data_IF_482793732393
#
_entry.id   IF_482793732393
#
_cell.length_a   1.000
_cell.length_b   1.000
_cell.length_c   1.000
_cell.angle_alpha   90.00
_cell.angle_beta   90.00
_cell.angle_gamma   90.00
#
_symmetry.space_group_name_H-M   'P 1'
#
loop_
_entity.id
_entity.type
_entity.pdbx_description
1 polymer ?
#
# COMPACT_ATOMS: atom_id res chain seq x y z
N UNK A 1 -10.53 -0.59 8.53
CA UNK A 1 -9.14 -0.53 8.28
C UNK A 1 -8.72 -1.53 7.33
N UNK A 2 -7.60 -1.83 6.64
CA UNK A 2 -7.72 -2.71 5.39
C UNK A 2 -5.83 -3.28 5.62
N UNK A 3 -5.85 -4.48 4.79
CA UNK A 3 -4.52 -5.16 4.83
C UNK A 3 -4.29 -4.94 3.29
N UNK A 4 -2.73 -4.72 3.06
CA UNK A 4 -2.25 -4.32 1.68
C UNK A 4 -1.12 -5.47 1.46
N UNK A 5 -1.38 -5.94 0.25
CA UNK A 5 0.06 -6.90 0.40
C UNK A 5 0.45 -5.96 -1.00
N UNK A 6 1.78 -6.32 -1.05
CA UNK A 6 2.55 -5.50 -1.84
C UNK A 6 3.89 -6.18 -1.89
N UNK A 7 4.62 -6.00 -3.46
CA UNK A 7 5.75 -6.36 -2.92
C UNK A 7 6.86 -5.28 -2.81
N UNK A 8 8.12 -5.92 -2.20
CA UNK A 8 9.12 -5.06 -1.93
C UNK A 8 10.40 -5.63 -1.85
N UNK A 9 11.06 -5.57 -2.32
CA UNK A 9 12.91 -5.86 -2.30
C UNK A 9 12.89 -7.24 -2.69
N UNK A 10 12.04 -7.66 -3.47
CA UNK A 10 12.24 -9.22 -3.62
C UNK A 10 11.17 -10.45 -3.03
N UNK A 11 10.35 -9.52 -2.36
CA UNK A 11 9.26 -10.36 -1.06
C UNK A 11 7.72 -9.79 -1.33
N UNK A 12 7.10 -10.07 -0.85
CA UNK A 12 6.06 -9.87 -0.63
C UNK A 12 5.42 -9.55 0.66
N UNK A 13 4.99 -8.36 0.96
CA UNK A 13 4.97 -8.10 2.67
C UNK A 13 3.76 -7.59 2.68
N UNK A 14 3.26 -7.13 3.97
CA UNK A 14 1.70 -6.79 4.25
C UNK A 14 2.03 -5.36 5.36
N UNK A 15 0.80 -4.27 4.91
CA UNK A 15 0.78 -3.34 5.69
C UNK A 15 -0.37 -3.20 6.14
N UNK A 16 -1.33 -3.24 7.67
CA UNK A 16 -2.52 -2.99 7.63
C UNK A 16 -2.38 -1.75 8.47
N UNK A 17 -4.05 -0.68 8.30
CA UNK A 17 -3.74 0.78 8.59
C UNK A 17 -5.22 0.97 7.89
N UNK A 18 -5.40 2.14 8.60
CA UNK A 18 -6.46 2.74 7.88
C UNK A 18 -5.91 4.02 6.43
N UNK A 19 -6.21 3.89 5.28
CA UNK A 19 -5.50 4.78 4.40
C UNK A 19 -6.04 5.94 4.16
N UNK A 20 -4.87 6.85 4.42
CA UNK A 20 -4.77 8.31 4.72
C UNK A 20 -5.15 9.63 3.22
N UNK A 21 -4.79 8.95 2.16
CA UNK A 21 -4.94 9.34 1.00
C UNK A 21 -3.68 8.30 -0.17
N UNK A 22 -4.53 9.06 -1.67
CA UNK A 22 -3.81 7.88 -2.29
C UNK A 22 -3.80 9.14 -3.33
N UNK A 23 -2.61 9.28 -3.80
CA UNK A 23 -2.22 9.84 -4.49
C UNK A 23 -2.23 9.59 -6.01
N UNK A 24 -3.06 9.37 -7.14
CA UNK A 24 -2.76 9.27 -8.13
C UNK A 24 -1.62 9.50 -9.42
N UNK A 25 -1.70 11.36 -8.93
CA UNK A 25 -0.39 11.61 -9.80
C UNK A 25 0.73 11.13 -9.42
N UNK A 26 1.22 10.73 -7.71
CA UNK A 26 3.13 10.54 -8.13
C UNK A 26 2.27 8.78 -7.74
N UNK A 27 1.72 7.89 -8.09
CA UNK A 27 0.75 6.73 -8.01
C UNK A 27 1.20 6.05 -6.84
N UNK A 28 0.89 6.59 -5.47
CA UNK A 28 1.33 6.46 -4.19
C UNK A 28 0.16 5.61 -3.39
N UNK A 29 0.16 5.00 -2.70
CA UNK A 29 -1.03 4.60 -1.33
C UNK A 29 -0.06 5.31 -0.44
N UNK A 30 -1.09 5.65 1.00
CA UNK A 30 -0.84 6.17 2.17
C UNK A 30 -1.73 5.20 3.34
N UNK A 31 -0.78 4.66 3.85
CA UNK A 31 -1.38 4.09 5.15
C UNK A 31 -0.41 4.91 6.20
N UNK A 32 -1.02 5.26 7.40
CA UNK A 32 -0.58 5.98 8.48
C UNK A 32 0.80 5.15 8.55
N UNK A 33 2.22 5.77 8.12
CA UNK A 33 3.33 5.54 8.30
C UNK A 33 4.26 4.90 7.47
N UNK A 34 3.24 4.66 6.58
CA UNK A 34 3.79 3.94 4.83
C UNK A 34 3.46 4.63 3.83
N UNK A 35 4.05 4.49 3.07
CA UNK A 35 4.12 4.53 1.35
C UNK A 35 4.00 3.78 0.50
N UNK A 36 3.28 3.17 0.00
CA UNK A 36 3.14 2.33 -0.87
C UNK A 36 3.12 2.91 -2.50
N UNK A 37 4.23 2.45 -3.19
CA UNK A 37 3.60 2.45 -4.76
C UNK A 37 2.52 1.72 -4.92
N UNK A 38 1.72 2.14 -6.21
CA UNK A 38 0.29 1.52 -6.67
C UNK A 38 0.54 0.64 -7.16
N UNK A 39 2.08 0.73 -8.22
CA UNK A 39 2.32 -0.30 -9.28
C UNK A 39 3.32 -2.33 -8.31
N UNK A 40 3.17 -1.23 -7.38
CA UNK A 40 3.50 -2.74 -6.43
C UNK A 40 2.53 -3.54 -5.46
N UNK A 41 1.68 -2.78 -5.41
CA UNK A 41 0.11 -4.01 -5.30
C UNK A 41 -0.37 -5.11 -5.54
N UNK A 42 -0.08 -6.02 -4.57
CA UNK A 42 -0.51 -7.01 -5.15
C UNK A 42 -1.63 -7.28 -4.86
N UNK A 43 -2.64 -7.36 -3.21
CA UNK A 43 -3.88 -7.22 -3.01
C UNK A 43 -4.29 -6.21 -2.34
N UNK A 44 -5.59 -6.09 -2.01
CA UNK A 44 -5.76 -4.84 -1.00
C UNK A 44 -7.28 -5.74 -0.17
N UNK A 45 -6.90 -5.91 1.12
CA UNK A 45 -8.37 -7.05 1.67
C UNK A 45 -8.96 -5.84 3.26
N UNK A 46 -10.43 -5.99 2.86
CA UNK A 46 -10.90 -4.97 3.73
C UNK A 46 -11.64 -5.64 4.90
#
# INVERSE_FOLDING_TARGET
MVKVIYYSDGEYVSAEGIVTMIDFEHRKLMIVKSEIDLDDIWDIEV
#
